data_IF_919580575630
#
_entry.id   IF_919580575630
#
_cell.length_a   1.000
_cell.length_b   1.000
_cell.length_c   1.000
_cell.angle_alpha   90.00
_cell.angle_beta   90.00
_cell.angle_gamma   90.00
#
_symmetry.space_group_name_H-M   'P 1'
#
loop_
_entity.id
_entity.type
_entity.pdbx_description
1 polymer ?
#
# COMPACT_ATOMS: atom_id res chain seq x y z
N UNK A 1 -30.75 -3.94 15.49
CA UNK A 1 -29.43 -3.22 16.31
C UNK A 1 -29.54 -2.29 15.72
N UNK A 2 -28.84 -0.64 15.86
CA UNK A 2 -29.03 0.51 15.53
C UNK A 2 -27.49 0.20 14.29
N UNK A 3 -27.68 1.14 13.48
CA UNK A 3 -27.06 1.54 12.38
C UNK A 3 -25.19 1.84 13.16
N UNK A 4 -24.66 1.18 12.36
CA UNK A 4 -23.28 1.75 12.80
C UNK A 4 -22.48 1.47 11.10
N UNK A 5 -22.74 2.18 9.98
CA UNK A 5 -21.73 2.73 9.28
C UNK A 5 -20.92 3.29 10.40
N UNK A 6 -19.65 2.48 10.70
CA UNK A 6 -18.72 2.76 10.90
C UNK A 6 -17.53 3.27 9.86
N UNK A 7 -17.42 4.90 9.92
CA UNK A 7 -16.68 4.91 8.79
C UNK A 7 -15.18 3.95 8.64
N UNK A 8 -15.89 3.16 7.11
CA UNK A 8 -14.97 2.54 7.06
C UNK A 8 -13.75 2.50 6.27
N UNK A 9 -13.53 3.85 6.65
CA UNK A 9 -11.86 4.94 5.85
C UNK A 9 -10.96 4.38 6.75
N UNK A 10 -9.84 3.65 6.75
CA UNK A 10 -8.45 3.60 7.47
C UNK A 10 -8.11 4.92 7.64
N UNK A 11 -8.05 5.28 9.38
CA UNK A 11 -7.31 6.57 9.39
C UNK A 11 -5.54 6.78 9.62
N UNK A 12 -4.94 7.45 9.29
CA UNK A 12 -3.62 7.71 9.42
C UNK A 12 -3.05 7.24 10.60
N UNK A 13 -2.40 5.77 11.02
CA UNK A 13 -1.69 5.21 12.54
C UNK A 13 0.08 5.51 12.06
N UNK A 14 0.46 4.66 12.94
CA UNK A 14 1.72 4.96 13.03
C UNK A 14 2.99 4.01 11.41
N UNK A 15 1.74 2.95 11.02
CA UNK A 15 2.32 2.77 9.89
C UNK A 15 2.51 3.48 8.39
N UNK A 16 1.35 4.59 8.36
CA UNK A 16 0.56 5.32 7.41
C UNK A 16 2.09 6.54 8.03
N UNK A 17 2.18 7.25 8.85
CA UNK A 17 3.13 8.08 9.04
C UNK A 17 4.80 7.43 8.74
N UNK A 18 5.03 6.04 9.14
CA UNK A 18 6.12 5.40 9.03
C UNK A 18 6.47 5.48 7.73
N UNK A 19 5.42 5.22 6.75
CA UNK A 19 5.79 5.00 5.31
C UNK A 19 5.92 6.55 4.57
N UNK A 20 5.23 7.26 5.15
CA UNK A 20 5.68 8.73 5.05
C UNK A 20 6.84 9.27 5.20
N UNK A 21 7.30 8.68 6.18
CA UNK A 21 9.24 9.27 6.79
C UNK A 21 9.86 8.88 5.46
N UNK A 22 9.36 7.92 4.39
CA UNK A 22 10.44 7.24 3.84
C UNK A 22 9.96 7.94 2.23
N UNK A 23 9.03 8.61 2.17
CA UNK A 23 8.31 9.06 0.85
C UNK A 23 8.44 10.46 0.53
N UNK A 24 8.63 11.01 1.77
CA UNK A 24 8.03 12.38 1.98
C UNK A 24 9.42 13.26 1.04
N UNK A 25 10.49 12.62 0.56
CA UNK A 25 11.81 13.00 -0.02
C UNK A 25 11.80 12.59 -1.58
N UNK A 26 11.02 11.53 -1.84
CA UNK A 26 10.74 11.21 -2.88
C UNK A 26 10.38 11.80 -4.04
N UNK A 27 11.12 11.73 -5.28
CA UNK A 27 10.02 12.87 -6.85
C UNK A 27 10.44 12.11 -7.81
N UNK A 28 9.36 12.58 -8.72
CA UNK A 28 9.18 11.70 -9.88
C UNK A 28 8.54 12.45 -10.56
N UNK A 29 7.98 11.94 -12.10
CA UNK A 29 6.89 12.00 -13.05
C UNK A 29 5.32 11.15 -12.44
N UNK A 30 5.99 10.33 -12.02
CA UNK A 30 4.44 9.71 -11.24
C UNK A 30 4.59 8.49 -10.64
N UNK A 31 3.86 8.40 -9.80
CA UNK A 31 3.46 8.21 -8.62
C UNK A 31 2.28 7.35 -8.31
N UNK A 32 2.14 6.28 -8.06
CA UNK A 32 0.75 5.23 -7.27
C UNK A 32 0.73 5.13 -5.86
N UNK A 33 -0.43 5.23 -5.13
CA UNK A 33 -0.72 5.02 -3.68
C UNK A 33 -1.83 4.11 -4.12
N UNK A 34 -1.85 2.78 -3.74
CA UNK A 34 -2.54 1.29 -3.64
C UNK A 34 -3.23 1.30 -2.14
N UNK A 35 -4.27 1.32 -1.86
CA UNK A 35 -5.03 1.31 -0.51
C UNK A 35 -5.02 2.38 -0.08
N UNK A 36 -5.33 3.78 -1.22
CA UNK A 36 -4.84 5.06 -0.68
C UNK A 36 -6.33 5.50 0.66
N UNK A 37 -7.01 4.99 1.05
CA UNK A 37 -7.36 5.07 2.18
C UNK A 37 -8.07 6.45 2.50
N UNK A 38 -7.93 7.50 3.53
CA UNK A 38 -8.11 8.70 3.91
C UNK A 38 -7.21 9.66 2.95
N UNK A 39 -6.18 9.23 1.69
CA UNK A 39 -5.95 9.65 1.01
C UNK A 39 -4.60 10.71 1.59
N UNK A 40 -4.38 10.46 2.64
CA UNK A 40 -2.97 10.71 3.18
C UNK A 40 -1.88 10.91 2.23
N UNK A 41 -1.12 9.72 2.26
CA UNK A 41 -0.12 9.15 1.51
C UNK A 41 -0.11 9.59 0.01
N UNK A 42 -1.13 9.67 -0.65
CA UNK A 42 -1.49 10.23 -2.16
C UNK A 42 -1.40 11.74 -1.94
N UNK A 43 -1.98 12.63 -1.24
CA UNK A 43 -1.59 14.21 -0.73
C UNK A 43 0.14 14.19 -0.80
N UNK A 44 0.56 13.52 -0.18
CA UNK A 44 2.02 13.44 0.73
C UNK A 44 2.43 13.28 -0.93
N UNK A 45 2.43 12.24 -1.78
CA UNK A 45 3.18 12.38 -3.06
C UNK A 45 2.63 13.07 -3.59
N UNK A 46 1.60 14.15 -3.93
CA UNK A 46 1.29 14.74 -4.22
C UNK A 46 2.14 16.43 -4.58
N UNK A 47 2.58 16.31 -3.27
CA UNK A 47 3.79 17.51 -3.76
C UNK A 47 5.33 17.74 -4.18
N UNK A 48 5.43 16.63 -4.75
CA UNK A 48 6.66 16.26 -5.46
C UNK A 48 7.05 15.28 -6.84
N UNK A 49 5.53 14.67 -6.97
CA UNK A 49 5.42 13.77 -8.33
C UNK A 49 4.30 14.59 -9.12
N UNK A 50 4.53 14.62 -10.15
CA UNK A 50 3.94 15.67 -11.54
C UNK A 50 2.43 14.90 -11.93
N UNK A 51 2.23 13.62 -11.53
CA UNK A 51 1.02 12.70 -11.84
C UNK A 51 1.17 11.86 -10.57
N UNK A 52 -0.08 11.80 -9.46
CA UNK A 52 -0.49 10.99 -8.68
C UNK A 52 -1.52 9.86 -8.88
N UNK A 53 -1.91 8.76 -8.60
CA UNK A 53 -2.83 7.93 -8.53
C UNK A 53 -3.15 7.42 -7.33
N UNK A 54 -4.24 7.59 -6.95
CA UNK A 54 -4.53 7.10 -5.64
C UNK A 54 -5.47 5.81 -6.24
N UNK A 55 -5.62 4.26 -5.81
CA UNK A 55 -6.28 3.23 -5.32
C UNK A 55 -6.66 2.74 -4.84
N UNK A 56 -8.45 2.18 -4.43
CA UNK A 56 -8.60 1.61 -2.98
C UNK A 56 -9.60 0.77 -3.84
N UNK A 57 -9.80 -0.08 -2.89
CA UNK A 57 -10.67 -1.27 -3.51
C UNK A 57 -12.37 -0.80 -2.82
N UNK A 58 -12.06 0.39 -1.48
CA UNK A 58 -13.46 1.16 -1.16
C UNK A 58 -13.46 1.88 -1.26
N UNK A 59 -14.84 1.98 -2.47
CA UNK A 59 -15.24 3.06 -3.37
C UNK A 59 -15.79 4.71 -1.80
N UNK A 60 -16.04 4.03 -1.03
CA UNK A 60 -16.33 5.14 -0.03
C UNK A 60 -14.98 6.08 1.06
N UNK A 61 -14.04 5.10 1.04
CA UNK A 61 -12.73 5.32 1.28
C UNK A 61 -12.57 6.61 0.53
N UNK A 62 -12.60 6.54 -0.98
CA UNK A 62 -12.14 7.40 -1.74
C UNK A 62 -13.09 8.65 -2.44
N UNK A 63 -14.06 8.13 -1.74
CA UNK A 63 -15.21 9.43 -1.94
C UNK A 63 -14.84 10.34 -0.31
N UNK A 64 -14.57 10.23 0.46
CA UNK A 64 -14.67 10.74 1.76
C UNK A 64 -12.96 11.20 1.84
N UNK A 65 -12.16 11.16 1.11
CA UNK A 65 -10.81 11.81 1.11
C UNK A 65 -10.92 13.11 1.02
N UNK A 66 -10.36 14.10 2.24
CA UNK A 66 -10.75 15.27 2.72
C UNK A 66 -10.17 16.13 1.31
N UNK A 67 -8.94 15.56 0.88
CA UNK A 67 -8.40 16.40 -0.50
C UNK A 67 -8.58 15.45 -1.36
N UNK A 68 -9.15 15.42 -2.76
CA UNK A 68 -9.55 14.66 -3.53
C UNK A 68 -8.24 15.15 -4.63
N UNK A 69 -7.15 14.42 -4.90
CA UNK A 69 -6.35 14.06 -5.99
C UNK A 69 -7.13 14.21 -7.39
N UNK A 70 -7.12 14.03 -8.09
CA UNK A 70 -7.69 14.41 -9.25
C UNK A 70 -7.90 13.01 -10.00
N UNK A 71 -7.00 12.12 -9.48
CA UNK A 71 -7.27 10.63 -10.12
C UNK A 71 -7.01 9.80 -8.98
N UNK A 72 -8.15 9.23 -8.77
CA UNK A 72 -8.84 8.56 -7.83
C UNK A 72 -9.50 7.34 -8.64
N UNK A 73 -9.50 6.08 -8.54
CA UNK A 73 -9.75 4.74 -9.02
C UNK A 73 -10.05 3.67 -8.47
N UNK A 74 -11.50 3.28 -8.53
CA UNK A 74 -11.84 2.39 -7.09
C UNK A 74 -11.33 0.77 -8.31
N UNK A 75 -10.74 -0.16 -7.86
CA UNK A 75 -10.09 -1.38 -7.86
C UNK A 75 -9.26 -2.27 -7.08
N UNK A 76 -9.27 -3.38 -7.76
CA UNK A 76 -8.35 -3.83 -6.76
C UNK A 76 -6.75 -3.87 -7.30
N UNK A 77 -6.52 -3.43 -6.26
CA UNK A 77 -4.73 -3.37 -6.15
C UNK A 77 -4.93 -1.66 -7.59
N UNK A 78 -4.04 -2.57 -8.61
CA UNK A 78 -3.80 -1.68 -9.56
C UNK A 78 -4.85 -2.06 -10.95
N UNK A 79 -5.71 -3.02 -11.11
CA UNK A 79 -6.02 -3.62 -11.65
C UNK A 79 -6.34 -2.62 -13.15
N UNK A 80 -6.93 -1.89 -12.50
CA UNK A 80 -7.59 -0.94 -13.47
C UNK A 80 -7.27 -0.29 -14.39
N UNK A 81 -5.47 -0.17 -14.09
CA UNK A 81 -4.61 0.99 -14.50
C UNK A 81 -3.87 0.34 -15.43
N UNK A 82 -3.10 1.00 -16.86
CA UNK A 82 -1.98 0.56 -17.82
C UNK A 82 -0.80 1.60 -17.79
N UNK A 83 -1.36 2.75 -17.27
CA UNK A 83 0.30 3.70 -16.86
C UNK A 83 1.33 3.19 -16.19
N UNK A 84 2.66 3.42 -16.05
CA UNK A 84 3.58 2.88 -15.47
C UNK A 84 3.87 4.30 -14.62
N UNK A 85 4.57 3.83 -13.50
CA UNK A 85 4.99 4.38 -12.21
C UNK A 85 6.14 4.66 -11.57
N UNK A 86 6.85 5.63 -11.33
CA UNK A 86 8.23 5.64 -10.88
C UNK A 86 8.57 4.96 -9.50
N UNK A 87 7.20 5.32 -9.01
CA UNK A 87 6.97 5.32 -7.45
C UNK A 87 5.92 4.40 -7.55
N UNK A 88 5.93 3.05 -6.98
CA UNK A 88 4.25 2.47 -5.86
C UNK A 88 4.66 2.18 -4.55
N UNK A 89 3.53 2.77 -3.55
CA UNK A 89 3.76 2.72 -2.54
C UNK A 89 2.09 1.64 -2.22
N UNK A 90 2.28 1.12 -0.83
CA UNK A 90 0.97 0.19 -0.34
C UNK A 90 1.61 0.59 1.38
N UNK A 91 0.24 0.97 2.05
CA UNK A 91 0.49 -0.13 3.33
C UNK A 91 -0.62 -1.07 3.42
N UNK A 92 0.22 -2.15 3.62
CA UNK A 92 -0.64 -3.03 3.21
C UNK A 92 -1.45 -3.69 4.12
N UNK A 93 -2.65 -4.44 3.94
CA UNK A 93 -3.23 -5.36 4.71
C UNK A 93 -2.58 -6.64 5.03
N UNK A 94 -2.04 -6.43 6.84
CA UNK A 94 -0.99 -7.00 6.75
C UNK A 94 -1.29 -8.13 7.61
N UNK A 95 -2.39 -8.07 8.42
CA UNK A 95 -3.07 -8.61 9.76
C UNK A 95 -3.13 -10.08 9.29
N UNK A 96 -2.74 -10.84 10.24
CA UNK A 96 -3.02 -12.39 10.19
C UNK A 96 -4.30 -12.71 10.32
N UNK A 97 -5.51 -13.18 9.84
CA UNK A 97 -6.39 -13.53 9.86
C UNK A 97 -7.04 -14.64 9.08
N UNK A 98 -8.24 -15.78 9.70
CA UNK A 98 -9.03 -16.84 9.20
C UNK A 98 -9.77 -16.14 7.85
N UNK A 99 -10.52 -14.80 8.17
CA UNK A 99 -11.40 -14.25 7.08
C UNK A 99 -11.22 -13.25 7.25
N UNK A 100 -11.71 -12.38 5.96
CA UNK A 100 -11.38 -11.09 5.55
C UNK A 100 -12.38 -10.37 6.19
N UNK A 101 -12.55 -9.61 7.61
CA UNK A 101 -13.55 -9.16 8.47
C UNK A 101 -13.28 -7.38 8.22
N UNK A 102 -12.12 -7.08 7.81
CA UNK A 102 -11.53 -5.62 8.06
C UNK A 102 -11.00 -5.56 6.81
N UNK A 103 -11.13 -5.17 5.35
CA UNK A 103 -10.54 -5.21 4.23
C UNK A 103 -9.19 -4.14 3.99
N UNK A 104 -9.02 -3.04 5.15
CA UNK A 104 -8.12 -2.36 5.41
C UNK A 104 -6.85 -2.72 5.61
N UNK A 105 -6.77 -3.61 6.76
CA UNK A 105 -6.00 -4.39 7.70
C UNK A 105 -6.02 -5.47 7.36
N UNK A 106 -6.74 -6.82 7.05
CA UNK A 106 -6.82 -8.27 7.10
C UNK A 106 -6.08 -8.37 6.06
N UNK A 107 -5.01 -9.32 6.46
CA UNK A 107 -3.72 -9.73 4.84
C UNK A 107 -4.26 -10.94 5.03
N UNK A 108 -5.50 -12.10 5.36
CA UNK A 108 -5.99 -13.11 5.62
C UNK A 108 -4.69 -14.32 6.18
N UNK A 109 -4.80 -15.58 5.62
CA UNK A 109 -3.90 -16.40 6.17
C UNK A 109 -2.46 -16.20 6.54
N UNK A 110 -1.53 -16.25 7.57
CA UNK A 110 -0.49 -15.35 7.61
C UNK A 110 -0.28 -14.48 7.28
N UNK A 111 -1.08 -13.30 6.88
CA UNK A 111 -0.86 -12.02 6.55
C UNK A 111 -0.25 -12.29 5.17
N UNK A 112 -0.45 -12.90 4.23
CA UNK A 112 0.29 -12.84 2.80
C UNK A 112 -1.12 -12.95 1.85
N UNK A 113 -2.31 -13.40 2.07
CA UNK A 113 -3.33 -13.36 0.48
C UNK A 113 -3.32 -12.22 0.30
N UNK A 114 -3.68 -11.36 0.60
CA UNK A 114 -4.36 -10.02 0.58
C UNK A 114 -2.59 -9.13 -0.28
N UNK A 115 -1.63 -9.01 0.61
CA UNK A 115 -0.50 -8.50 -0.10
C UNK A 115 0.33 -8.96 -1.43
N UNK A 116 -0.08 -10.78 -1.54
CA UNK A 116 0.29 -10.90 -2.63
C UNK A 116 -0.45 -10.49 -3.95
N UNK A 117 -1.75 -10.77 -4.15
CA UNK A 117 -3.09 -10.07 -4.72
C UNK A 117 -2.24 -8.77 -5.30
N UNK A 118 -2.26 -7.80 -4.00
CA UNK A 118 -1.67 -6.18 -4.68
C UNK A 118 -0.04 -6.59 -5.19
N UNK A 119 0.94 -6.82 -4.78
CA UNK A 119 1.93 -7.20 -5.17
C UNK A 119 2.17 -7.78 -6.87
N UNK A 120 1.16 -8.63 -7.29
CA UNK A 120 0.76 -9.01 -8.17
C UNK A 120 0.14 -8.07 -9.67
N UNK A 121 -0.78 -7.22 -9.01
CA UNK A 121 -1.37 -5.89 -9.26
C UNK A 121 -0.46 -5.11 -10.02
N UNK A 122 0.06 -4.68 -9.08
CA UNK A 122 1.06 -3.30 -8.63
C UNK A 122 2.46 -3.98 -9.82
N UNK A 123 3.27 -4.76 -10.27
CA UNK A 123 4.28 -5.56 -10.94
C UNK A 123 3.72 -5.02 -12.10
N UNK A 124 2.57 -4.52 -12.67
CA UNK A 124 2.21 -4.37 -14.22
C UNK A 124 2.14 -2.91 -14.22
N UNK A 125 2.08 -2.12 -13.34
CA UNK A 125 2.36 -0.72 -13.11
C UNK A 125 3.54 0.09 -12.86
N UNK A 126 4.82 -0.77 -12.27
CA UNK A 126 6.16 -0.37 -12.41
C UNK A 126 6.74 -0.12 -13.51
N UNK A 127 7.75 0.79 -14.05
CA UNK A 127 8.61 1.32 -14.91
C UNK A 127 9.44 0.57 -14.12
N UNK A 128 10.63 0.48 -15.30
CA UNK A 128 11.22 -0.20 -15.45
C UNK A 128 12.35 0.70 -14.80
N UNK A 129 13.15 0.23 -13.60
CA UNK A 129 13.91 1.10 -12.88
C UNK A 129 13.24 2.26 -11.50
N UNK A 130 11.55 2.00 -11.75
CA UNK A 130 10.65 2.26 -10.51
C UNK A 130 10.92 1.67 -9.36
N UNK A 131 10.38 1.75 -8.42
CA UNK A 131 10.50 0.95 -7.22
C UNK A 131 9.10 0.74 -6.44
N UNK A 132 8.80 -0.05 -5.60
CA UNK A 132 7.25 -0.77 -4.59
C UNK A 132 8.14 -0.85 -3.41
N UNK A 133 7.31 0.65 -2.75
CA UNK A 133 7.51 0.42 -1.23
C UNK A 133 6.12 0.12 -0.65
N UNK A 134 6.50 -0.86 0.06
CA UNK A 134 5.41 -1.53 0.96
C UNK A 134 5.41 -1.74 2.86
N UNK A 135 4.61 -1.48 2.98
CA UNK A 135 4.69 -1.58 5.25
C UNK A 135 4.10 -3.10 5.04
N UNK A 136 4.54 -3.76 5.73
CA UNK A 136 4.03 -5.08 6.40
C UNK A 136 4.90 -4.65 8.28
N UNK A 137 4.39 -6.14 9.04
CA UNK A 137 4.59 -6.27 10.59
C UNK A 137 5.23 -7.09 10.54
N UNK A 138 5.70 -7.34 11.94
CA UNK A 138 6.31 -8.47 12.47
C UNK A 138 5.70 -9.79 12.75
N UNK A 139 4.19 -9.94 13.08
CA UNK A 139 3.16 -10.46 13.47
C UNK A 139 2.60 -11.08 11.77
N UNK A 140 2.96 -10.76 10.93
CA UNK A 140 2.57 -11.76 9.75
C UNK A 140 4.15 -11.87 9.11
N UNK A 141 3.78 -13.17 8.19
CA UNK A 141 5.14 -13.96 8.04
C UNK A 141 5.75 -13.13 6.64
N UNK A 142 6.13 -11.56 7.33
CA UNK A 142 7.02 -11.03 6.15
C UNK A 142 8.24 -11.74 5.61
N UNK A 143 8.76 -12.39 6.22
CA UNK A 143 9.75 -13.53 5.22
C UNK A 143 9.37 -13.87 4.13
N UNK A 144 8.61 -15.24 4.95
CA UNK A 144 7.25 -15.78 3.35
C UNK A 144 6.72 -14.65 2.36
N UNK A 145 6.32 -13.46 3.20
CA UNK A 145 6.32 -12.26 1.88
C UNK A 145 7.13 -11.89 0.82
N UNK A 146 8.30 -11.37 0.99
CA UNK A 146 9.87 -11.36 0.71
C UNK A 146 10.44 -12.44 -0.36
N UNK A 147 9.84 -14.10 0.13
CA UNK A 147 10.38 -14.61 -0.81
C UNK A 147 9.07 -14.88 -2.13
N UNK A 148 7.82 -14.69 -1.60
CA UNK A 148 7.25 -14.83 -2.69
C UNK A 148 6.92 -13.36 -3.57
N UNK A 149 7.56 -12.61 -3.04
CA UNK A 149 7.71 -11.44 -4.08
C UNK A 149 8.59 -11.44 -4.94
N UNK A 150 9.87 -12.08 -4.65
CA UNK A 150 11.09 -12.22 -5.08
C UNK A 150 10.53 -13.46 -6.21
N UNK A 151 9.50 -14.42 -6.48
CA UNK A 151 9.35 -15.09 -6.96
C UNK A 151 8.59 -14.99 -8.33
N UNK A 152 7.95 -13.62 -7.64
CA UNK A 152 7.11 -12.77 -8.77
C UNK A 152 8.25 -11.71 -9.44
N UNK A 153 9.48 -12.42 -9.39
CA UNK A 153 10.16 -11.67 -10.45
C UNK A 153 10.73 -10.22 -9.84
N UNK A 154 10.34 -9.51 -8.61
CA UNK A 154 11.15 -8.65 -8.02
C UNK A 154 12.79 -9.11 -7.19
N UNK A 155 13.52 -8.07 -7.31
CA UNK A 155 14.56 -7.99 -6.41
C UNK A 155 13.84 -7.20 -4.89
N UNK A 156 14.28 -7.71 -3.93
CA UNK A 156 13.25 -7.41 -2.92
C UNK A 156 14.33 -7.12 -1.39
N UNK A 157 14.10 -5.93 -0.82
CA UNK A 157 15.39 -5.45 0.49
C UNK A 157 14.54 -5.08 1.40
N UNK A 158 14.67 -5.05 2.84
CA UNK A 158 14.37 -4.31 4.01
C UNK A 158 14.98 -3.07 4.27
N UNK A 159 14.23 -1.86 4.18
CA UNK A 159 14.39 -0.72 3.64
C UNK A 159 14.56 -0.03 5.09
N UNK A 160 13.50 0.04 6.22
CA UNK A 160 13.54 0.19 7.30
C UNK A 160 12.73 -0.73 8.10
N UNK A 161 12.85 -0.81 9.27
CA UNK A 161 12.34 -1.41 10.41
C UNK A 161 11.73 -0.33 11.46
N UNK A 162 10.75 -0.04 12.15
CA UNK A 162 10.40 0.59 13.26
C UNK A 162 9.62 -0.43 14.55
N UNK A 163 10.29 -0.40 15.51
CA UNK A 163 9.93 -1.12 16.63
C UNK A 163 8.36 -0.41 17.35
N UNK A 164 7.25 -0.82 17.56
CA UNK A 164 6.39 -0.71 18.56
C UNK A 164 5.99 -1.54 19.50
N UNK A 165 5.40 -1.54 20.64
CA UNK A 165 4.93 -1.93 21.68
C UNK A 165 5.26 -3.66 21.57
N UNK A 166 4.11 -3.57 20.59
CA UNK A 166 3.14 -5.08 19.95
C UNK A 166 3.55 -6.02 18.85
N UNK A 167 4.43 -4.89 18.08
CA UNK A 167 4.80 -5.10 16.38
C UNK A 167 5.94 -4.41 16.39
N UNK A 168 6.75 -4.89 15.17
CA UNK A 168 8.09 -4.53 14.72
C UNK A 168 7.41 -3.98 13.10
N UNK A 169 6.97 -2.77 12.93
CA UNK A 169 6.70 -2.67 11.18
C UNK A 169 8.20 -2.39 10.52
N UNK A 170 7.70 -3.24 9.12
CA UNK A 170 8.47 -3.45 8.32
C UNK A 170 8.73 -2.68 6.87
N UNK A 171 9.62 -1.84 6.50
CA UNK A 171 9.39 -1.13 5.27
C UNK A 171 9.97 -2.01 4.24
N UNK A 172 9.42 -2.11 2.96
CA UNK A 172 10.12 -3.46 2.14
C UNK A 172 10.17 -2.64 0.76
N UNK A 173 11.12 -2.43 0.10
CA UNK A 173 12.09 -1.92 -1.56
C UNK A 173 11.55 -3.39 -2.27
N UNK A 174 10.58 -3.78 -3.26
CA UNK A 174 10.63 -4.10 -4.57
C UNK A 174 11.21 -3.29 -5.75
N UNK A 175 11.72 -3.89 -6.12
CA UNK A 175 12.58 -3.75 -7.74
C UNK A 175 12.22 -4.32 -8.90
N UNK A 176 11.60 -4.16 -10.33
CA UNK A 176 11.83 -5.06 -11.11
C UNK A 176 13.05 -5.46 -11.40
N UNK A 177 13.46 -6.86 -11.51
CA UNK A 177 14.68 -7.03 -12.28
C UNK A 177 13.99 -7.16 -14.11
#
# INVERSE_FOLDING_TARGET
MQNKLSNDTYQPAEDTYFLEDHIKNEKGDAALDIGSGSGYLTKSLSKSFRFVVGTDVNFEALQNQSRKPENLVCCNGADALQNKFDLIICNMPYLTSEEILDIATDGGPEGIVIPMKIIKSAKNCLKSGGKFLFVTSSPSNYQKLIELTKKEGFDVEIKAKKKLFFEELILLEAKSL
#
